data_IF_757442827840
#
_entry.id   IF_757442827840
#
_cell.length_a   1.000
_cell.length_b   1.000
_cell.length_c   1.000
_cell.angle_alpha   90.00
_cell.angle_beta   90.00
_cell.angle_gamma   90.00
#
_symmetry.space_group_name_H-M   'P 1'
#
loop_
_entity.id
_entity.type
_entity.pdbx_description
1 polymer ?
#
# COMPACT_ATOMS: atom_id res chain seq x y z
N UNK A 1 0.34 -21.87 -36.14
CA UNK A 1 1.38 -20.99 -35.40
C UNK A 1 0.96 -21.36 -33.86
N UNK A 2 2.55 -22.08 -34.05
CA UNK A 2 3.11 -22.61 -32.74
C UNK A 2 2.84 -21.96 -31.41
N UNK A 3 2.23 -22.74 -30.59
CA UNK A 3 2.28 -21.82 -29.27
C UNK A 3 3.66 -22.33 -28.42
N UNK A 4 4.26 -20.55 -28.91
CA UNK A 4 5.72 -20.53 -27.97
C UNK A 4 5.71 -20.85 -25.88
N UNK A 5 6.12 -21.72 -25.88
CA UNK A 5 6.42 -22.09 -24.43
C UNK A 5 6.99 -20.82 -23.74
N UNK A 6 6.60 -20.72 -22.46
CA UNK A 6 6.88 -20.08 -21.43
C UNK A 6 8.24 -19.68 -21.14
N UNK A 7 9.65 -20.96 -21.42
CA UNK A 7 10.80 -20.27 -21.57
C UNK A 7 11.37 -19.83 -22.40
N UNK A 8 10.79 -19.86 -24.31
CA UNK A 8 10.75 -19.27 -25.13
C UNK A 8 10.67 -17.41 -25.02
N UNK A 9 9.78 -17.03 -23.98
CA UNK A 9 9.27 -15.66 -23.64
C UNK A 9 10.10 -15.37 -22.53
N UNK A 10 10.79 -16.09 -22.02
CA UNK A 10 11.96 -15.86 -20.98
C UNK A 10 13.35 -15.69 -21.57
N UNK A 11 13.38 -15.83 -22.60
CA UNK A 11 14.84 -15.90 -23.70
C UNK A 11 14.82 -15.07 -24.60
N UNK A 12 13.63 -14.39 -25.06
CA UNK A 12 13.29 -13.15 -25.77
C UNK A 12 14.07 -12.22 -25.44
N UNK A 13 14.92 -11.37 -26.31
CA UNK A 13 15.93 -10.00 -26.14
C UNK A 13 14.76 -9.47 -25.88
N UNK A 14 13.90 -8.79 -25.72
CA UNK A 14 12.81 -8.42 -25.17
C UNK A 14 12.38 -8.39 -23.59
N UNK A 15 12.71 -9.51 -23.03
CA UNK A 15 12.90 -9.81 -21.15
C UNK A 15 13.73 -9.43 -20.84
N UNK A 16 14.71 -9.10 -21.85
CA UNK A 16 16.05 -8.77 -20.94
C UNK A 16 16.26 -7.57 -20.32
N UNK A 17 15.12 -6.66 -20.90
CA UNK A 17 15.16 -5.20 -20.45
C UNK A 17 14.05 -4.74 -19.81
N UNK A 18 13.02 -5.77 -19.85
CA UNK A 18 11.51 -5.74 -19.43
C UNK A 18 11.63 -5.59 -18.05
N UNK A 19 12.84 -5.78 -17.03
CA UNK A 19 12.53 -5.48 -16.06
C UNK A 19 13.72 -4.08 -15.73
N UNK A 20 14.30 -3.48 -16.16
CA UNK A 20 14.67 -2.35 -16.64
C UNK A 20 13.62 -1.31 -16.85
N UNK A 21 13.21 -1.43 -18.24
CA UNK A 21 12.26 -0.63 -18.60
C UNK A 21 10.99 -0.15 -17.64
N UNK A 22 10.21 -1.13 -16.84
CA UNK A 22 9.37 -1.18 -16.00
C UNK A 22 9.77 -0.75 -14.40
N UNK A 23 11.13 -0.42 -14.05
CA UNK A 23 11.77 0.11 -13.19
C UNK A 23 11.86 1.53 -13.59
N UNK A 24 12.20 2.03 -14.68
CA UNK A 24 12.15 3.32 -15.21
C UNK A 24 10.38 4.18 -15.18
N UNK A 25 9.61 3.13 -15.96
CA UNK A 25 7.92 3.26 -16.04
C UNK A 25 7.47 3.28 -14.32
N UNK A 26 7.84 2.63 -13.39
CA UNK A 26 7.47 2.79 -12.01
C UNK A 26 7.72 4.31 -11.20
N UNK A 27 9.03 5.06 -11.76
CA UNK A 27 9.54 6.26 -11.54
C UNK A 27 9.02 7.14 -12.27
N UNK A 28 8.53 6.95 -13.44
CA UNK A 28 7.83 8.24 -14.03
C UNK A 28 6.70 7.94 -13.99
N UNK A 29 5.84 6.92 -12.95
CA UNK A 29 4.41 6.91 -12.64
C UNK A 29 4.74 7.54 -11.39
N UNK A 30 5.15 7.23 -10.56
CA UNK A 30 5.29 7.98 -8.80
C UNK A 30 5.50 9.82 -9.49
N UNK A 31 6.43 9.86 -10.21
CA UNK A 31 7.01 11.42 -10.52
C UNK A 31 6.06 12.35 -11.36
N UNK A 32 5.26 11.43 -12.11
CA UNK A 32 4.34 12.36 -12.74
C UNK A 32 2.80 12.16 -12.05
N UNK A 33 2.39 11.39 -11.02
CA UNK A 33 1.80 11.19 -9.73
C UNK A 33 0.22 10.44 -10.71
N UNK A 34 0.67 9.92 -11.52
CA UNK A 34 -0.45 8.77 -12.06
C UNK A 34 -1.24 7.72 -11.32
N UNK A 35 -2.41 7.84 -11.62
CA UNK A 35 -3.70 6.95 -10.75
C UNK A 35 -3.18 5.81 -10.32
N UNK A 36 -3.78 5.39 -8.96
CA UNK A 36 -3.75 3.69 -8.81
C UNK A 36 -4.09 2.43 -9.94
N UNK A 37 -5.65 2.86 -10.14
CA UNK A 37 -6.07 2.40 -10.97
C UNK A 37 -5.44 2.18 -12.18
N UNK A 38 -4.89 3.63 -13.04
CA UNK A 38 -4.26 3.59 -14.03
C UNK A 38 -2.83 2.49 -13.95
N UNK A 39 -2.43 2.96 -13.22
CA UNK A 39 -0.87 1.93 -12.88
C UNK A 39 -1.54 0.30 -12.39
N UNK A 40 -2.36 0.06 -12.18
CA UNK A 40 -3.60 -1.33 -12.11
C UNK A 40 -3.75 -2.16 -13.66
N UNK A 41 -4.24 -0.79 -14.91
CA UNK A 41 -4.72 -1.47 -15.42
C UNK A 41 -3.50 -1.21 -16.66
N UNK A 42 -2.25 -0.67 -16.30
CA UNK A 42 -1.43 -0.53 -17.05
C UNK A 42 -0.59 -2.16 -16.97
N UNK A 43 -0.54 -2.69 -15.82
CA UNK A 43 -0.03 -3.81 -14.92
C UNK A 43 -0.89 -4.80 -15.36
N UNK A 44 -2.15 -5.01 -16.55
CA UNK A 44 -3.02 -6.35 -16.37
C UNK A 44 -3.35 -6.60 -14.82
N UNK A 45 -3.54 -5.78 -13.70
CA UNK A 45 -3.91 -5.94 -12.81
C UNK A 45 -5.50 -5.77 -12.31
N UNK A 46 -6.10 -5.18 -12.88
CA UNK A 46 -7.50 -4.07 -12.11
C UNK A 46 -8.53 -5.61 -12.48
N UNK A 47 -8.13 -6.01 -12.79
CA UNK A 47 -9.66 -7.38 -13.14
C UNK A 47 -9.39 -8.71 -12.57
N UNK A 48 -7.71 -9.00 -11.66
CA UNK A 48 -7.69 -9.95 -11.02
C UNK A 48 -8.44 -9.88 -9.50
N UNK A 49 -8.73 -11.28 -9.19
CA UNK A 49 -9.10 -11.66 -8.09
C UNK A 49 -7.74 -11.01 -6.71
N UNK A 50 -8.05 -10.92 -5.65
CA UNK A 50 -7.18 -10.54 -4.28
C UNK A 50 -5.96 -11.82 -4.60
N UNK A 51 -6.66 -12.94 -5.14
CA UNK A 51 -5.26 -14.28 -4.87
C UNK A 51 -4.55 -13.98 -5.98
N UNK A 52 -5.07 -14.04 -6.71
CA UNK A 52 -4.62 -13.76 -8.61
C UNK A 52 -3.32 -12.50 -8.84
N UNK A 53 -4.34 -11.12 -8.03
CA UNK A 53 -3.39 -10.05 -8.02
C UNK A 53 -1.76 -10.04 -7.37
N UNK A 54 -1.73 -11.00 -6.31
CA UNK A 54 -0.34 -10.72 -5.43
C UNK A 54 0.31 -12.00 -5.94
N UNK A 55 -0.25 -12.91 -6.56
CA UNK A 55 0.82 -14.10 -7.68
C UNK A 55 0.73 -13.41 -8.85
N UNK A 56 0.50 -12.53 -9.42
CA UNK A 56 0.95 -12.02 -10.59
C UNK A 56 2.04 -11.43 -11.31
N UNK A 57 3.37 -11.55 -11.71
CA UNK A 57 4.60 -11.29 -12.31
C UNK A 57 4.45 -10.07 -12.32
N UNK A 58 3.75 -9.16 -12.34
CA UNK A 58 3.63 -7.90 -12.78
C UNK A 58 3.49 -7.49 -11.20
N UNK A 59 3.10 -7.67 -9.94
CA UNK A 59 3.09 -7.57 -8.97
C UNK A 59 3.87 -6.64 -8.06
N UNK A 60 5.23 -7.45 -8.94
CA UNK A 60 6.41 -6.77 -8.38
C UNK A 60 6.61 -5.26 -8.76
N UNK A 61 6.42 -4.69 -9.54
CA UNK A 61 6.31 -3.19 -10.42
C UNK A 61 5.38 -2.42 -9.26
N UNK A 62 3.84 -3.33 -9.34
CA UNK A 62 2.95 -2.32 -8.12
C UNK A 62 3.22 -2.34 -6.88
N UNK A 63 4.18 -2.96 -6.84
CA UNK A 63 4.72 -3.20 -4.96
C UNK A 63 5.71 -2.18 -4.99
N UNK A 64 6.84 -1.82 -6.11
CA UNK A 64 7.35 -0.79 -5.91
C UNK A 64 6.62 0.29 -5.78
N UNK A 65 6.43 0.99 -7.21
CA UNK A 65 5.08 1.94 -7.22
C UNK A 65 4.40 2.47 -6.19
N UNK A 66 4.06 1.62 -5.47
CA UNK A 66 2.99 1.30 -3.97
C UNK A 66 3.84 2.03 -2.81
N UNK A 67 5.17 1.25 -2.88
CA UNK A 67 6.15 1.36 -1.51
C UNK A 67 6.47 3.04 -1.90
N UNK A 68 6.90 3.47 -2.92
CA UNK A 68 7.28 4.60 -3.45
C UNK A 68 6.40 5.72 -3.15
N UNK A 69 4.89 5.59 -3.53
CA UNK A 69 3.84 6.16 -3.25
C UNK A 69 3.79 6.67 -1.44
N UNK A 70 4.03 5.41 -0.81
CA UNK A 70 3.67 5.68 0.34
C UNK A 70 4.77 6.51 0.68
N UNK A 71 6.47 6.52 0.74
CA UNK A 71 6.92 7.51 1.21
C UNK A 71 7.04 8.97 0.56
N UNK A 72 6.27 8.53 -0.62
CA UNK A 72 5.86 10.28 -0.98
C UNK A 72 4.89 10.97 0.07
N UNK A 73 3.91 10.23 0.02
CA UNK A 73 2.64 11.00 1.29
C UNK A 73 3.52 10.93 2.64
N UNK A 74 4.05 9.52 3.34
CA UNK A 74 4.47 10.30 4.50
C UNK A 74 5.87 12.08 4.14
N UNK A 75 7.18 12.07 3.41
CA UNK A 75 7.42 13.18 3.26
C UNK A 75 6.36 14.51 2.89
N UNK A 76 5.57 14.49 2.11
CA UNK A 76 4.30 15.35 2.12
C UNK A 76 3.41 15.76 2.81
N UNK A 77 3.36 14.74 4.24
CA UNK A 77 2.76 14.84 5.27
C UNK A 77 1.01 14.46 5.14
N UNK A 78 0.77 14.22 3.99
CA UNK A 78 -0.36 13.71 3.75
C UNK A 78 -1.26 12.97 5.15
N UNK A 79 -2.44 13.77 4.47
CA UNK A 79 -3.71 13.38 5.94
C UNK A 79 -4.55 11.84 5.55
N UNK A 80 -4.74 11.56 6.62
CA UNK A 80 -4.98 9.78 6.68
C UNK A 80 -6.19 9.77 5.69
N UNK A 81 -7.31 10.87 6.12
CA UNK A 81 -8.53 10.48 5.28
C UNK A 81 -8.19 10.44 3.37
N UNK A 82 -7.11 11.21 3.17
CA UNK A 82 -6.83 11.71 1.92
C UNK A 82 -6.05 10.09 1.67
N UNK A 83 -5.33 9.67 1.94
CA UNK A 83 -4.82 8.04 1.90
C UNK A 83 -5.74 7.27 1.56
N UNK A 84 -6.64 7.07 2.62
CA UNK A 84 -7.51 6.41 2.68
C UNK A 84 -8.77 6.24 1.42
N UNK A 85 -9.03 6.81 0.90
CA UNK A 85 -9.78 8.11 -0.29
C UNK A 85 -8.01 7.32 -1.64
N UNK A 86 -7.19 7.61 -1.53
CA UNK A 86 -6.35 7.35 -2.67
C UNK A 86 -6.63 5.88 -2.79
N UNK A 87 -6.11 4.73 -1.31
CA UNK A 87 -6.08 3.60 -1.65
C UNK A 87 -8.13 2.46 -1.78
N UNK A 88 -8.74 3.62 -1.90
CA UNK A 88 -9.99 3.28 -2.13
C UNK A 88 -11.02 2.75 -0.85
N UNK A 89 -10.53 3.23 -0.03
CA UNK A 89 -11.03 2.57 1.23
C UNK A 89 -12.51 3.38 1.84
N UNK A 90 -12.33 4.54 0.76
CA UNK A 90 -13.84 5.52 1.82
C UNK A 90 -15.02 4.82 1.24
N UNK A 91 -15.09 4.02 0.54
CA UNK A 91 -16.47 3.24 0.67
C UNK A 91 -16.46 1.87 1.16
N UNK A 92 -15.64 1.79 1.64
CA UNK A 92 -15.44 -0.25 2.19
C UNK A 92 -15.54 -0.29 3.78
N UNK A 93 -16.10 -1.35 3.93
CA UNK A 93 -16.25 -1.60 5.23
C UNK A 93 -14.90 -2.04 6.10
N UNK A 94 -14.72 -2.08 7.38
CA UNK A 94 -13.84 -2.67 7.45
C UNK A 94 -12.79 -4.26 7.70
N UNK A 95 -13.71 -4.71 7.30
CA UNK A 95 -13.24 -6.26 6.92
C UNK A 95 -13.09 -6.31 5.70
N UNK A 96 -14.12 -5.55 4.44
CA UNK A 96 -13.37 -5.04 3.21
C UNK A 96 -11.85 -4.72 2.99
N UNK A 97 -11.62 -3.22 3.69
CA UNK A 97 -10.47 -3.17 3.73
C UNK A 97 -9.15 -4.33 4.66
N UNK A 98 -9.39 -4.92 5.43
CA UNK A 98 -8.29 -5.89 6.04
C UNK A 98 -7.99 -6.55 4.59
N UNK A 99 -9.46 -7.35 3.82
CA UNK A 99 -9.19 -7.75 2.80
C UNK A 99 -8.52 -7.40 1.56
N UNK A 100 -8.63 -6.10 1.23
CA UNK A 100 -7.89 -5.10 -0.01
C UNK A 100 -6.14 -5.59 -0.06
N UNK A 101 -5.92 -5.67 -1.48
CA UNK A 101 -4.59 -5.92 -1.81
C UNK A 101 -3.80 -5.07 -1.60
N UNK A 102 -4.31 -3.59 -1.05
CA UNK A 102 -3.63 -2.73 -0.68
C UNK A 102 -3.61 -2.14 0.85
N UNK A 103 -4.23 -2.83 1.58
CA UNK A 103 -4.12 -2.62 3.05
C UNK A 103 -2.70 -2.97 3.58
N UNK A 104 -1.29 -3.33 2.68
CA UNK A 104 -0.06 -3.15 3.52
C UNK A 104 0.22 -1.74 3.20
N UNK A 105 0.23 -1.34 2.15
CA UNK A 105 0.29 0.07 2.08
C UNK A 105 0.10 1.27 2.87
N UNK A 106 -1.88 1.01 3.53
CA UNK A 106 -2.10 1.74 4.49
C UNK A 106 -1.38 1.38 5.69
N UNK A 107 -0.65 0.02 6.24
CA UNK A 107 -0.12 -0.30 7.09
C UNK A 107 1.55 0.01 6.81
N UNK A 108 2.09 -0.06 6.05
CA UNK A 108 3.26 0.97 6.18
C UNK A 108 2.92 2.22 6.13
N UNK A 109 1.77 3.12 5.36
CA UNK A 109 2.29 4.92 5.68
C UNK A 109 1.76 5.15 7.27
N UNK A 110 0.62 4.44 8.22
CA UNK A 110 0.68 4.34 9.46
C UNK A 110 1.44 3.82 10.05
N UNK A 111 2.73 2.96 10.11
CA UNK A 111 3.51 2.89 11.08
C UNK A 111 4.53 4.33 10.72
N UNK A 112 4.55 4.02 9.49
CA UNK A 112 5.65 5.35 9.05
C UNK A 112 5.09 6.95 9.88
N UNK A 113 3.80 6.68 10.07
CA UNK A 113 3.25 8.47 10.35
C UNK A 113 3.86 8.58 12.06
N UNK A 114 3.56 7.29 12.52
CA UNK A 114 2.93 6.90 14.01
C UNK A 114 4.53 7.43 14.63
N UNK A 115 5.41 6.59 14.12
CA UNK A 115 6.53 6.35 14.96
C UNK A 115 7.17 7.87 14.56
N UNK A 116 7.45 8.54 13.98
CA UNK A 116 7.77 9.85 14.00
C UNK A 116 6.74 11.11 15.25
N UNK A 117 5.80 10.70 15.17
CA UNK A 117 4.74 11.54 16.24
C UNK A 117 4.93 11.77 17.46
N UNK A 118 4.77 12.65 18.07
CA UNK A 118 4.36 12.83 19.83
C UNK A 118 3.20 12.12 20.01
N UNK A 119 3.74 10.95 21.49
CA UNK A 119 2.52 10.23 21.81
C UNK A 119 1.15 10.73 22.03
N UNK A 120 1.26 12.28 22.45
CA UNK A 120 0.08 13.15 22.52
C UNK A 120 -0.81 13.32 21.81
N UNK A 121 0.13 13.39 20.56
CA UNK A 121 -0.96 13.32 19.23
C UNK A 121 -1.57 12.11 18.52
N UNK A 122 -0.45 11.00 18.99
CA UNK A 122 -1.20 10.19 17.72
C UNK A 122 -2.38 9.29 17.74
N UNK A 123 -3.40 9.70 18.86
CA UNK A 123 -4.70 9.06 19.49
C UNK A 123 -5.46 9.83 18.17
N UNK A 124 -5.24 11.31 18.39
CA UNK A 124 -6.06 11.88 17.46
C UNK A 124 -5.99 11.70 15.92
N UNK A 125 -4.12 11.61 15.34
CA UNK A 125 -4.13 11.06 14.25
C UNK A 125 -5.34 10.08 13.82
N UNK A 126 -4.83 8.49 14.62
CA UNK A 126 -5.17 7.59 14.45
C UNK A 126 -7.11 7.77 14.57
N UNK A 127 -7.64 8.61 14.46
CA UNK A 127 -9.38 8.94 14.66
C UNK A 127 -9.77 8.14 16.39
N UNK A 128 -8.83 7.68 17.10
CA UNK A 128 -9.23 7.33 18.13
C UNK A 128 -9.36 8.05 19.36
N UNK A 129 -9.04 9.39 19.57
CA UNK A 129 -9.72 10.09 20.16
C UNK A 129 -10.71 10.17 20.90
N UNK A 130 -11.84 10.21 20.50
CA UNK A 130 -13.33 10.06 20.70
C UNK A 130 -14.01 9.03 20.99
N UNK A 131 -13.22 7.75 20.69
CA UNK A 131 -13.62 6.20 20.98
C UNK A 131 -13.23 5.68 22.23
N UNK A 132 -14.28 5.08 22.91
CA UNK A 132 -14.23 4.22 24.28
C UNK A 132 -14.86 2.63 24.24
N UNK A 133 -14.64 2.01 25.04
CA UNK A 133 -15.32 0.36 25.13
C UNK A 133 -15.03 0.19 23.74
N UNK A 134 -16.01 -0.98 23.30
CA UNK A 134 -15.85 -1.80 22.67
C UNK A 134 -15.42 -1.23 20.97
N UNK A 135 -15.68 -0.07 20.71
CA UNK A 135 -15.27 0.58 19.65
C UNK A 135 -13.84 1.15 19.23
N UNK A 136 -13.76 1.88 20.84
CA UNK A 136 -11.79 1.67 20.90
C UNK A 136 -11.61 0.36 20.50
N UNK A 137 -12.17 -0.77 21.01
CA UNK A 137 -10.70 -1.89 20.56
C UNK A 137 -10.63 -2.70 19.42
N UNK A 138 -11.82 -2.57 18.83
CA UNK A 138 -12.29 -2.83 17.05
C UNK A 138 -11.86 -1.96 16.35
N UNK A 139 -11.43 -0.96 16.91
CA UNK A 139 -10.86 0.22 15.50
C UNK A 139 -10.07 -0.26 14.53
N UNK A 140 -10.00 -0.42 13.90
CA UNK A 140 -8.93 -0.81 12.41
C UNK A 140 -7.44 -0.61 12.96
N UNK A 141 -7.57 1.38 13.32
CA UNK A 141 -6.37 1.94 13.75
C UNK A 141 -5.78 1.55 14.97
N UNK A 142 -6.03 0.53 15.75
CA UNK A 142 -6.29 0.32 16.96
C UNK A 142 -4.50 -0.28 17.60
N UNK A 143 -4.50 -1.29 16.82
CA UNK A 143 -3.16 -2.00 16.28
C UNK A 143 -2.04 -1.42 16.68
N UNK A 144 -2.14 0.03 15.54
CA UNK A 144 -1.12 0.94 15.52
C UNK A 144 -0.53 1.70 16.77
N UNK A 145 -1.74 2.13 17.58
CA UNK A 145 -1.29 2.97 18.89
C UNK A 145 -0.98 2.02 20.03
N UNK A 146 -1.52 0.43 19.83
CA UNK A 146 -0.76 -0.65 20.62
C UNK A 146 0.59 -0.85 20.37
N UNK A 147 0.99 -0.69 19.12
CA UNK A 147 2.52 -1.05 18.49
C UNK A 147 3.43 0.43 18.52
N UNK A 148 2.73 1.45 18.69
CA UNK A 148 3.00 2.66 19.01
C UNK A 148 3.45 2.63 20.89
N UNK A 149 2.71 2.19 21.47
CA UNK A 149 2.92 2.17 22.82
C UNK A 149 4.09 1.32 23.08
N UNK A 150 4.12 -0.24 22.74
CA UNK A 150 5.04 -1.36 22.72
C UNK A 150 6.71 -0.46 22.51
N UNK A 151 6.74 0.03 21.51
CA UNK A 151 8.07 0.67 21.07
C UNK A 151 9.14 2.00 22.40
N UNK A 152 7.77 2.41 22.61
CA UNK A 152 8.10 3.06 24.20
C UNK A 152 8.02 2.71 25.57
N UNK A 153 7.98 1.98 25.52
CA UNK A 153 7.93 1.40 27.07
C UNK A 153 9.38 1.01 27.06
N UNK A 154 10.02 1.17 28.48
CA UNK A 154 11.27 0.36 28.68
C UNK A 154 11.07 -0.89 28.56
N UNK A 155 11.88 -1.95 28.22
CA UNK A 155 11.71 -3.24 28.71
C UNK A 155 11.95 -3.18 30.03
N UNK A 156 11.41 -3.87 31.17
CA UNK A 156 11.15 -4.12 32.21
C UNK A 156 12.21 -5.29 32.82
#
# INVERSE_FOLDING_TARGET
MEKLSGDAIKASVDNKYYDEFMGWSVLQWVGGGKSIDDVKKLLGLDTLSTAAFKLNANFKYYDKYMTMRVEGWLRSSKFLDDVKKMLGFDKLSTDAIKMSPNVKYYDQFLAGRVSTMSGKYVKKELGLNKLSGEALRSHINRKYYDDFLALRKPEV
#
